data_IF_760774409522
#
_entry.id   IF_760774409522
#
_cell.length_a   1.000
_cell.length_b   1.000
_cell.length_c   1.000
_cell.angle_alpha   90.00
_cell.angle_beta   90.00
_cell.angle_gamma   90.00
#
_symmetry.space_group_name_H-M   'P 1'
#
loop_
_entity.id
_entity.type
_entity.pdbx_description
1 polymer ?
#
# COMPACT_ATOMS: atom_id res chain seq x y z
N UNK A 1 25.22 0.99 37.96
CA UNK A 1 23.95 0.60 37.26
C UNK A 1 23.38 1.17 36.19
N UNK A 2 23.48 0.61 34.66
CA UNK A 2 23.47 1.44 33.26
C UNK A 2 22.10 2.20 33.68
N UNK A 3 22.16 3.35 32.61
CA UNK A 3 20.38 3.79 32.51
C UNK A 3 19.81 2.53 31.46
N UNK A 4 18.04 2.48 31.80
CA UNK A 4 17.46 1.96 30.66
C UNK A 4 17.45 2.59 29.25
N UNK A 5 17.70 1.91 28.18
CA UNK A 5 17.46 2.10 26.36
C UNK A 5 16.21 2.88 26.43
N UNK A 6 16.43 3.95 26.12
CA UNK A 6 15.13 4.80 25.90
C UNK A 6 15.50 3.97 24.17
N UNK A 7 14.24 3.27 24.25
CA UNK A 7 13.83 2.70 22.81
C UNK A 7 12.54 4.15 22.32
N UNK A 8 13.38 5.10 21.34
CA UNK A 8 12.57 6.13 20.84
C UNK A 8 10.89 6.02 20.42
N UNK A 9 10.36 6.75 20.65
CA UNK A 9 8.77 6.19 20.44
C UNK A 9 8.68 6.07 18.92
N UNK A 10 8.47 4.96 18.28
CA UNK A 10 8.02 4.74 16.95
C UNK A 10 6.96 5.89 17.05
N UNK A 11 7.71 7.01 15.57
CA UNK A 11 6.95 7.84 15.17
C UNK A 11 6.34 7.51 14.36
N UNK A 12 5.02 7.38 14.69
CA UNK A 12 3.48 7.37 13.54
C UNK A 12 3.41 7.82 12.60
N UNK A 13 4.53 8.07 11.62
CA UNK A 13 4.48 8.78 10.36
C UNK A 13 3.17 9.03 10.19
N UNK A 14 2.23 9.97 9.69
CA UNK A 14 0.99 10.07 9.19
C UNK A 14 0.39 8.98 7.59
N UNK A 15 1.74 7.89 7.37
CA UNK A 15 1.93 7.13 6.57
C UNK A 15 2.08 5.57 6.92
N UNK A 16 2.24 5.40 8.33
CA UNK A 16 2.82 3.63 8.27
C UNK A 16 1.39 3.62 8.65
N UNK A 17 1.72 1.93 7.49
CA UNK A 17 0.80 1.09 7.70
C UNK A 17 0.91 0.43 8.75
N UNK A 18 -0.14 0.17 10.05
CA UNK A 18 0.04 -0.82 11.22
C UNK A 18 0.41 -2.22 10.94
N UNK A 19 1.31 -2.78 11.83
CA UNK A 19 1.65 -3.99 11.65
C UNK A 19 0.78 -5.32 11.78
N UNK A 20 -0.47 -4.78 11.93
CA UNK A 20 -1.82 -5.59 11.88
C UNK A 20 -2.82 -5.49 10.69
N UNK A 21 -1.86 -4.72 9.77
CA UNK A 21 -2.07 -4.58 8.27
C UNK A 21 -3.24 -3.63 8.27
N UNK A 22 -4.01 -3.32 6.72
CA UNK A 22 -4.77 -2.73 5.98
C UNK A 22 -5.06 -2.47 4.78
N UNK A 23 -6.31 -2.47 4.16
CA UNK A 23 -6.72 -2.77 3.01
C UNK A 23 -5.90 -0.92 2.58
N UNK A 24 -5.54 -1.26 1.13
CA UNK A 24 -5.21 -0.09 0.58
C UNK A 24 -5.44 -0.01 -0.78
N UNK A 25 -5.44 1.02 -1.34
CA UNK A 25 -5.97 1.16 -2.83
C UNK A 25 -3.92 1.41 -3.18
N UNK A 26 -3.33 0.11 -3.66
CA UNK A 26 -2.23 0.30 -4.53
C UNK A 26 -2.15 0.51 -5.67
N UNK A 27 -1.69 1.83 -5.91
CA UNK A 27 -1.46 2.55 -6.75
C UNK A 27 -0.62 2.09 -8.27
N UNK A 28 0.84 1.64 -7.37
CA UNK A 28 2.23 1.67 -8.23
C UNK A 28 3.03 0.84 -7.17
N UNK A 29 4.61 -0.05 -8.17
CA UNK A 29 5.60 -0.81 -7.45
C UNK A 29 6.47 0.13 -8.26
N UNK A 30 7.25 0.98 -7.28
CA UNK A 30 9.06 1.26 -7.79
C UNK A 30 10.04 0.53 -7.14
N UNK A 31 10.96 -0.31 -8.27
CA UNK A 31 11.89 -0.72 -7.87
C UNK A 31 12.61 0.42 -7.28
N UNK A 32 12.99 -0.21 -5.68
CA UNK A 32 14.13 0.41 -4.57
C UNK A 32 15.46 1.16 -5.67
N UNK A 33 16.28 -0.15 -6.32
CA UNK A 33 17.00 0.28 -7.44
C UNK A 33 16.72 1.74 -8.20
N UNK A 34 15.73 2.12 -8.72
CA UNK A 34 15.06 3.36 -9.41
C UNK A 34 15.81 4.53 -8.76
N UNK A 35 15.93 4.65 -7.11
CA UNK A 35 16.82 5.44 -6.22
C UNK A 35 15.40 6.42 -5.99
N UNK A 36 15.54 7.62 -4.59
CA UNK A 36 14.76 8.20 -4.42
C UNK A 36 13.99 9.46 -5.12
N UNK A 37 15.16 9.73 -5.91
CA UNK A 37 14.67 10.69 -7.50
C UNK A 37 13.51 10.49 -7.78
N UNK A 38 13.28 9.07 -8.29
CA UNK A 38 12.36 8.21 -9.20
C UNK A 38 11.37 8.39 -8.16
N UNK A 39 11.62 7.88 -7.18
CA UNK A 39 10.22 7.36 -5.78
C UNK A 39 9.48 8.80 -6.04
N UNK A 40 10.28 9.98 -5.84
CA UNK A 40 9.49 11.47 -5.55
C UNK A 40 8.78 11.71 -7.00
N UNK A 41 9.65 11.64 -7.75
CA UNK A 41 8.75 11.77 -9.36
C UNK A 41 7.39 10.91 -9.41
N UNK A 42 7.30 9.92 -8.93
CA UNK A 42 6.35 8.84 -9.18
C UNK A 42 5.43 9.39 -8.11
N UNK A 43 5.69 9.86 -6.46
CA UNK A 43 5.01 10.48 -6.26
C UNK A 43 3.97 11.32 -6.74
N UNK A 44 4.65 12.48 -7.29
CA UNK A 44 4.54 13.72 -7.65
C UNK A 44 3.07 13.04 -8.80
N UNK A 45 3.69 12.60 -9.78
CA UNK A 45 2.46 12.12 -11.11
C UNK A 45 1.56 11.45 -10.21
N UNK A 46 1.45 10.49 -9.45
CA UNK A 46 0.22 9.94 -8.66
C UNK A 46 -0.14 11.09 -7.99
N UNK A 47 -0.21 11.72 -7.25
CA UNK A 47 -0.52 12.82 -6.46
C UNK A 47 -1.52 13.99 -7.37
N UNK A 48 -1.53 13.95 -8.75
CA UNK A 48 -2.21 14.83 -9.71
C UNK A 48 -3.48 13.92 -10.08
N UNK A 49 -3.64 12.53 -9.61
CA UNK A 49 -4.84 11.91 -9.87
C UNK A 49 -5.36 11.84 -8.28
N UNK A 50 -4.55 11.03 -7.63
CA UNK A 50 -4.85 10.96 -6.29
C UNK A 50 -3.86 11.44 -5.27
N UNK A 51 -4.20 12.90 -5.09
CA UNK A 51 -3.61 13.73 -4.11
C UNK A 51 -3.11 13.20 -2.34
N UNK A 52 -4.03 12.23 -2.20
CA UNK A 52 -3.55 11.62 -0.86
C UNK A 52 -2.96 10.39 -0.85
N UNK A 53 -1.55 10.84 -2.13
CA UNK A 53 -1.77 9.29 -2.19
C UNK A 53 0.26 9.42 -1.29
N UNK A 54 0.78 7.87 -0.77
CA UNK A 54 1.93 8.21 -0.03
C UNK A 54 2.64 7.01 -0.68
N UNK A 55 3.54 6.42 0.15
CA UNK A 55 4.71 5.13 -0.13
C UNK A 55 4.59 4.57 1.48
N UNK A 56 4.78 3.34 1.22
CA UNK A 56 5.96 2.24 2.02
C UNK A 56 7.17 1.81 0.90
N UNK A 57 8.24 1.42 2.37
CA UNK A 57 9.00 0.41 1.88
C UNK A 57 8.57 -1.08 1.85
N UNK A 58 8.54 -1.59 0.76
CA UNK A 58 8.11 -3.19 0.59
C UNK A 58 8.86 -4.05 1.78
N UNK A 59 10.13 -4.12 2.01
CA UNK A 59 11.05 -4.43 3.03
C UNK A 59 10.41 -4.87 4.46
N UNK A 60 9.69 -3.69 4.42
CA UNK A 60 8.70 -3.60 5.95
C UNK A 60 8.03 -4.41 6.12
N UNK A 61 7.53 -5.27 4.94
CA UNK A 61 5.82 -5.76 5.15
C UNK A 61 6.31 -7.25 4.39
N UNK A 62 5.81 -8.21 5.51
CA UNK A 62 6.57 -9.40 4.64
C UNK A 62 4.59 -9.85 3.71
N UNK A 63 3.73 -9.42 4.01
CA UNK A 63 2.71 -8.95 2.63
C UNK A 63 2.98 -8.74 1.76
N UNK A 64 4.69 -8.27 1.54
CA UNK A 64 4.63 -7.28 -0.23
C UNK A 64 5.84 -8.22 -1.07
N UNK A 65 5.91 -7.80 -2.01
CA UNK A 65 7.32 -8.24 -2.67
C UNK A 65 8.40 -7.21 -2.29
N UNK A 66 9.62 -8.41 -1.77
CA UNK A 66 10.65 -7.03 -1.47
C UNK A 66 11.41 -6.52 -2.39
N UNK A 67 12.09 -5.31 -1.91
CA UNK A 67 12.75 -4.60 -3.27
C UNK A 67 11.91 -3.21 -3.99
N UNK A 68 10.87 -2.75 -3.34
CA UNK A 68 10.00 -2.03 -3.89
C UNK A 68 10.07 -0.67 -3.10
N UNK A 69 9.42 0.36 -3.46
CA UNK A 69 8.17 1.51 -2.77
C UNK A 69 7.44 1.39 -3.33
N UNK A 70 6.11 0.92 -2.69
CA UNK A 70 4.57 0.98 -2.92
C UNK A 70 3.99 2.15 -2.71
N UNK A 71 3.52 2.46 -3.66
CA UNK A 71 2.74 4.00 -3.69
C UNK A 71 0.65 3.50 -3.59
N UNK A 72 0.38 4.04 -2.50
CA UNK A 72 -0.74 3.33 -2.19
C UNK A 72 -1.83 5.17 -1.67
N UNK A 73 -3.12 4.96 -1.78
CA UNK A 73 -4.10 5.47 -0.78
C UNK A 73 -4.77 4.77 0.42
N UNK A 74 -5.54 5.25 1.19
CA UNK A 74 -6.10 4.63 2.12
C UNK A 74 -5.67 5.24 3.89
N UNK A 75 -6.58 4.15 4.40
CA UNK A 75 -6.61 3.04 4.63
C UNK A 75 -8.34 2.65 3.60
N UNK A 76 -8.60 1.38 3.60
CA UNK A 76 -9.95 0.98 3.47
C UNK A 76 -10.33 -0.20 4.26
N UNK A 77 -11.59 -0.47 4.42
CA UNK A 77 -12.37 -1.51 5.49
C UNK A 77 -12.43 -2.63 4.77
N UNK A 78 -12.02 -2.96 3.62
CA UNK A 78 -11.88 -4.22 2.66
C UNK A 78 -11.26 -3.89 1.30
N UNK A 79 -10.79 -5.16 0.39
CA UNK A 79 -10.27 -4.66 -1.21
C UNK A 79 -11.36 -4.37 -2.32
N UNK A 80 -12.92 -4.89 -1.55
CA UNK A 80 -13.92 -4.03 -2.65
C UNK A 80 -13.69 -2.49 -2.88
N UNK A 81 -13.57 -1.60 -0.77
CA UNK A 81 -14.00 -0.46 -0.97
C UNK A 81 -12.83 0.13 -1.38
N UNK A 82 -11.12 -0.40 -1.59
CA UNK A 82 -10.22 -0.01 -2.13
C UNK A 82 -10.39 -0.15 -4.07
N UNK A 83 -11.14 -0.93 -4.36
CA UNK A 83 -11.06 -1.04 -5.44
C UNK A 83 -12.44 0.06 -6.47
N UNK A 84 -13.41 0.48 -5.76
CA UNK A 84 -13.99 1.16 -5.74
C UNK A 84 -13.80 3.21 -5.74
N UNK A 85 -12.76 2.87 -4.63
CA UNK A 85 -12.01 4.41 -5.06
C UNK A 85 -11.16 4.53 -5.97
N UNK A 86 -10.45 3.09 -6.58
CA UNK A 86 -9.74 2.82 -7.60
C UNK A 86 -10.71 3.56 -9.19
N UNK A 87 -12.09 2.66 -8.86
CA UNK A 87 -12.83 3.39 -10.21
C UNK A 87 -13.73 4.46 -10.16
N UNK A 88 -13.66 5.29 -9.15
CA UNK A 88 -14.50 6.59 -9.36
C UNK A 88 -13.18 7.26 -9.52
N UNK A 89 -11.72 7.32 -9.79
CA UNK A 89 -10.75 8.08 -10.46
C UNK A 89 -10.07 7.47 -11.53
N UNK A 90 -11.23 6.37 -12.09
CA UNK A 90 -10.71 5.94 -13.91
C UNK A 90 -9.71 5.40 -14.27
N UNK A 91 -8.88 4.79 -12.84
CA UNK A 91 -8.18 3.76 -12.51
C UNK A 91 -8.77 2.19 -12.32
N UNK A 92 -9.01 1.65 -13.36
CA UNK A 92 -9.75 0.20 -14.22
C UNK A 92 -8.93 -1.00 -14.25
N UNK A 93 -7.82 -0.55 -15.01
CA UNK A 93 -6.97 -1.70 -15.12
C UNK A 93 -6.06 -2.04 -13.95
N UNK A 94 -5.66 -3.44 -14.10
CA UNK A 94 -5.07 -4.09 -12.66
C UNK A 94 -3.38 -3.71 -12.49
N UNK A 95 -2.92 -2.80 -13.53
CA UNK A 95 -1.31 -2.26 -13.23
C UNK A 95 -1.72 -1.10 -12.88
N UNK A 96 -3.20 -0.64 -12.73
CA UNK A 96 -2.98 1.11 -12.23
C UNK A 96 -3.41 0.86 -11.12
N UNK A 97 -4.58 0.37 -10.54
CA UNK A 97 -5.04 0.25 -8.98
C UNK A 97 -5.54 -1.30 -8.93
N UNK A 98 -5.51 -2.04 -7.41
CA UNK A 98 -5.31 -2.92 -7.00
C UNK A 98 -6.16 -2.67 -5.94
N UNK A 99 -7.10 -3.42 -4.74
CA UNK A 99 -7.22 -3.36 -3.33
C UNK A 99 -6.08 -4.64 -2.66
N UNK A 100 -5.37 -3.98 -1.93
CA UNK A 100 -4.35 -4.77 -1.69
C UNK A 100 -4.11 -4.90 0.02
N UNK A 101 -4.05 -6.08 0.58
CA UNK A 101 -3.82 -6.06 2.05
C UNK A 101 -2.23 -5.69 2.73
N UNK A 102 -2.01 -5.24 3.29
CA UNK A 102 -0.60 -5.20 3.53
C UNK A 102 -0.36 -5.12 4.78
N UNK A 103 0.42 -6.26 5.36
CA UNK A 103 0.54 -6.46 6.65
C UNK A 103 2.44 -6.96 7.05
N UNK A 104 2.87 -7.04 8.38
CA UNK A 104 4.02 -8.10 8.52
C UNK A 104 3.84 -9.11 8.43
N UNK A 105 2.52 -10.42 7.85
CA UNK A 105 2.46 -11.28 7.87
C UNK A 105 2.59 -11.79 6.28
N UNK A 106 3.54 -13.09 6.19
CA UNK A 106 3.74 -13.80 5.02
C UNK A 106 1.76 -14.34 4.37
N UNK A 107 1.85 -14.80 5.27
CA UNK A 107 0.54 -15.61 4.86
C UNK A 107 -0.65 -14.45 4.46
N UNK A 108 -0.20 -13.03 4.09
CA UNK A 108 -1.38 -12.60 3.50
C UNK A 108 -0.91 -11.95 2.29
N UNK A 109 0.07 -12.82 1.61
CA UNK A 109 0.35 -12.36 0.56
C UNK A 109 -0.23 -12.79 -0.73
N UNK A 110 -1.67 -13.16 -0.90
CA UNK A 110 -2.43 -14.06 -1.08
C UNK A 110 -3.64 -12.79 -1.58
N UNK A 111 -3.36 -11.75 -0.18
CA UNK A 111 -4.98 -10.58 -0.22
C UNK A 111 -4.83 -9.77 -0.85
N UNK A 112 -5.29 -10.09 -2.28
CA UNK A 112 -5.54 -9.14 -3.33
C UNK A 112 -6.97 -8.82 -3.64
N UNK A 113 -7.46 -7.76 -4.62
CA UNK A 113 -8.39 -7.25 -5.26
C UNK A 113 -8.75 -6.88 -5.88
N UNK A 114 -8.54 -7.46 -7.26
CA UNK A 114 -8.59 -6.71 -8.60
C UNK A 114 -9.73 -6.58 -9.54
N UNK A 115 -9.78 -5.29 -10.32
CA UNK A 115 -10.91 -5.34 -10.82
C UNK A 115 -11.27 -5.52 -11.61
N UNK A 116 -12.96 -5.53 -12.46
CA UNK A 116 -13.55 -4.17 -12.23
C UNK A 116 -13.92 -4.22 -10.74
N UNK A 117 -14.20 -3.22 -10.15
CA UNK A 117 -15.11 -3.10 -8.95
C UNK A 117 -16.50 -3.32 -9.44
N UNK A 118 -17.25 -3.54 -10.09
CA UNK A 118 -18.27 -4.31 -10.45
C UNK A 118 -18.86 -5.51 -10.36
N UNK A 119 -17.62 -6.18 -10.71
CA UNK A 119 -17.18 -7.83 -10.74
C UNK A 119 -15.71 -7.92 -9.99
N UNK A 120 -15.22 -7.90 -8.69
CA UNK A 120 -14.24 -7.99 -8.51
C UNK A 120 -13.58 -9.57 -8.46
N UNK A 121 -12.36 -9.78 -8.72
CA UNK A 121 -11.49 -11.31 -8.34
C UNK A 121 -10.74 -10.72 -7.22
N UNK A 122 -9.80 -12.20 -6.94
CA UNK A 122 -9.40 -12.54 -6.01
C UNK A 122 -9.79 -12.72 -4.32
N UNK A 123 -9.21 -12.41 -3.41
CA UNK A 123 -10.07 -12.72 -1.68
C UNK A 123 -10.97 -11.18 -1.13
N UNK A 124 -10.39 -10.15 -1.91
CA UNK A 124 -10.96 -9.21 -1.05
C UNK A 124 -11.07 -8.51 0.33
N UNK A 125 -10.92 -9.74 0.86
CA UNK A 125 -11.16 -9.45 2.98
C UNK A 125 -10.40 -10.69 3.27
N UNK A 126 -10.07 -9.90 4.27
CA UNK A 126 -9.32 -10.92 5.53
C UNK A 126 -10.64 -11.29 6.79
N UNK A 127 -10.15 -12.67 6.31
CA UNK A 127 -11.72 -13.88 6.90
C UNK A 127 -10.85 -13.45 8.93
#
# INVERSE_FOLDING_TARGET
TPPPSSTPPASSSPGAIPDAGRWVAMLHSEPTSSGEAARDQRLAKLRKTVPDATYVRSDDYASLRPGFWVFYAGPFPDGRTALSYCAERGLTDRNECIGRYVSVDSADFDLQCYPPASAPSGTCRRD
#
